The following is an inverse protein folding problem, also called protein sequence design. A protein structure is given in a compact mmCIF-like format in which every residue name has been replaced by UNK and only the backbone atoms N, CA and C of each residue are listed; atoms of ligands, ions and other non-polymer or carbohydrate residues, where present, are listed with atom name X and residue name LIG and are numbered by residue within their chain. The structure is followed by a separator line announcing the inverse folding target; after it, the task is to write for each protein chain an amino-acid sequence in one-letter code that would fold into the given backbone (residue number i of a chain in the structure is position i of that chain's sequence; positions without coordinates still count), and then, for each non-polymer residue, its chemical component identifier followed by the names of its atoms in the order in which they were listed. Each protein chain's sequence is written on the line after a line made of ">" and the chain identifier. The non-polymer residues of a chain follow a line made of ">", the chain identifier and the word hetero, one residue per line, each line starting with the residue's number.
data_IF_870411355510
#
_entry.id   IF_870411355510
#
_cell.length_a   1.000
_cell.length_b   1.000
_cell.length_c   1.000
_cell.angle_alpha   90.00
_cell.angle_beta   90.00
_cell.angle_gamma   90.00
#
_symmetry.space_group_name_H-M   'P 1'
#
loop_
_entity.id
_entity.type
_entity.pdbx_description
1 polymer ?
#
# COMPACT_ATOMS: atom_id res chain seq x y z
N UNK A 1 4.80 -4.76 -0.71
CA UNK A 1 3.40 -5.38 -1.41
C UNK A 1 3.79 -6.74 -2.00
N UNK A 2 4.76 -6.44 -2.89
CA UNK A 2 4.61 -7.96 -3.53
C UNK A 2 4.82 -9.26 -2.69
N UNK A 3 5.95 -9.29 -1.63
CA UNK A 3 6.28 -10.30 -0.93
C UNK A 3 4.96 -10.26 -0.25
N UNK A 4 3.80 -9.47 -0.25
CA UNK A 4 2.81 -9.99 0.55
C UNK A 4 2.16 -10.47 -0.20
N UNK A 5 2.29 -10.74 -1.12
CA UNK A 5 1.05 -11.86 -2.15
C UNK A 5 1.90 -12.97 -2.42
N UNK A 6 3.18 -13.20 -2.16
CA UNK A 6 4.01 -14.55 -2.39
C UNK A 6 3.48 -15.38 -0.70
N UNK A 7 3.95 -14.21 0.25
CA UNK A 7 3.30 -14.83 1.39
C UNK A 7 2.85 -14.92 2.02
N UNK A 8 1.64 -14.84 1.40
CA UNK A 8 -0.21 -15.26 1.98
C UNK A 8 -0.68 -16.27 1.38
N UNK A 9 -0.55 -17.80 2.42
CA UNK A 9 0.01 -18.81 2.06
C UNK A 9 -1.78 -19.40 1.28
N UNK A 10 -2.49 -18.34 1.39
CA UNK A 10 -4.26 -18.36 0.78
C UNK A 10 -3.95 -18.18 -0.77
N UNK A 11 -2.70 -17.56 -1.35
CA UNK A 11 -2.94 -16.84 -2.71
C UNK A 11 -2.28 -18.22 -3.06
N UNK A 12 -1.29 -19.07 -3.25
CA UNK A 12 -0.84 -20.47 -3.73
C UNK A 12 0.03 -19.66 -4.63
N UNK A 13 0.54 -18.51 -5.12
CA UNK A 13 1.16 -18.02 -5.67
C UNK A 13 3.15 -18.90 -5.85
N UNK A 14 3.49 -19.41 -6.79
CA UNK A 14 4.51 -19.46 -7.18
C UNK A 14 5.73 -18.06 -7.76
N UNK A 15 6.76 -18.38 -7.31
CA UNK A 15 7.50 -17.37 -8.08
C UNK A 15 8.19 -17.22 -9.11
N UNK A 16 7.05 -17.84 -10.27
CA UNK A 16 7.89 -17.94 -11.78
C UNK A 16 7.46 -16.39 -12.14
N UNK A 17 8.81 -16.06 -13.11
CA UNK A 17 8.97 -15.15 -13.88
C UNK A 17 7.13 -13.89 -14.54
N UNK A 18 7.04 -15.28 -15.19
CA UNK A 18 5.38 -14.74 -15.21
C UNK A 18 4.50 -13.79 -14.15
N UNK A 19 4.28 -14.73 -12.90
CA UNK A 19 4.41 -14.49 -11.72
C UNK A 19 4.50 -12.88 -11.17
N UNK A 20 5.90 -12.62 -11.25
CA UNK A 20 6.57 -11.92 -10.59
C UNK A 20 5.96 -10.65 -11.29
N UNK A 21 5.87 -10.20 -12.22
CA UNK A 21 5.73 -9.27 -13.29
C UNK A 21 4.36 -9.40 -13.16
N UNK A 22 3.51 -9.94 -13.04
CA UNK A 22 1.65 -9.66 -12.67
C UNK A 22 2.04 -8.81 -11.35
N UNK A 23 2.91 -9.39 -10.36
CA UNK A 23 2.40 -9.23 -8.90
C UNK A 23 3.06 -7.85 -9.12
N UNK A 24 4.39 -7.68 -9.77
CA UNK A 24 4.80 -6.52 -9.64
C UNK A 24 3.98 -5.07 -10.28
N UNK A 25 3.05 -5.44 -11.42
CA UNK A 25 2.07 -4.39 -11.92
C UNK A 25 1.09 -4.20 -11.45
N UNK A 26 0.56 -5.44 -10.67
CA UNK A 26 -0.74 -5.29 -9.94
C UNK A 26 -0.21 -4.58 -8.43
N UNK A 27 1.00 -4.53 -7.53
CA UNK A 27 1.59 -3.82 -6.71
C UNK A 27 1.29 -2.47 -6.94
N UNK A 28 1.95 -1.84 -8.60
CA UNK A 28 1.82 -0.78 -9.04
C UNK A 28 0.61 -0.35 -8.98
N UNK A 29 -0.70 -1.01 -9.57
CA UNK A 29 -2.19 -0.36 -9.36
C UNK A 29 -2.35 -0.23 -7.95
N UNK A 30 -1.91 -1.15 -6.87
CA UNK A 30 -2.47 -0.93 -5.36
C UNK A 30 -1.88 0.17 -4.90
N UNK A 31 -0.56 0.74 -5.32
CA UNK A 31 0.04 1.74 -4.49
C UNK A 31 -0.24 2.93 -5.42
N UNK A 32 -0.97 2.97 -6.79
CA UNK A 32 -1.50 4.41 -7.14
C UNK A 32 -2.84 4.66 -6.40
N UNK A 33 -3.83 3.30 -6.45
CA UNK A 33 -4.91 3.81 -5.47
C UNK A 33 -4.59 4.18 -4.24
N UNK A 34 -3.56 3.63 -3.15
CA UNK A 34 -3.37 4.38 -2.07
C UNK A 34 -2.95 6.00 -2.04
N UNK A 35 -2.30 6.18 -3.18
CA UNK A 35 -1.56 7.61 -3.45
C UNK A 35 -2.85 8.55 -3.77
N UNK A 36 -3.46 8.12 -5.42
CA UNK A 36 -4.64 8.60 -5.58
C UNK A 36 -5.39 9.41 -4.25
N UNK A 37 -6.00 8.00 -3.19
CA UNK A 37 -6.63 7.88 -1.80
C UNK A 37 -6.20 9.22 -0.83
N UNK A 38 -5.24 8.93 -0.83
CA UNK A 38 -4.14 10.12 0.37
C UNK A 38 -4.26 11.61 -0.29
N UNK A 39 -3.90 11.23 -1.63
CA UNK A 39 -4.30 13.10 -2.05
C UNK A 39 -5.62 13.12 -2.26
N UNK A 40 -5.96 12.43 -2.55
CA UNK A 40 -8.14 12.98 -2.43
C UNK A 40 -8.86 13.31 -0.70
N UNK A 41 -8.50 12.58 0.23
CA UNK A 41 -8.80 13.00 1.46
C UNK A 41 -8.01 14.09 1.86
N UNK A 42 -6.75 14.94 1.04
CA UNK A 42 -5.97 15.63 1.87
C UNK A 42 -6.14 17.08 1.25
N UNK A 43 -6.65 16.70 -0.05
CA UNK A 43 -7.77 17.76 -0.93
C UNK A 43 -9.15 18.17 -0.67
N UNK A 44 -10.13 17.04 0.79
CA UNK A 44 -11.37 17.13 0.60
C UNK A 44 -11.95 17.07 -0.49
N UNK A 45 -11.27 16.11 -1.73
CA UNK A 45 -11.81 15.60 -2.90
C UNK A 45 -13.18 14.31 -2.30
N UNK A 46 -12.48 13.69 -1.32
CA UNK A 46 -13.44 12.53 -0.44
C UNK A 46 -13.59 13.43 1.15
N UNK A 47 -14.96 12.69 1.35
CA UNK A 47 -15.39 13.57 2.62
C UNK A 47 -14.91 13.16 4.11
N UNK A 48 -13.54 14.11 3.95
CA UNK A 48 -12.83 14.22 5.56
C UNK A 48 -12.77 15.64 5.17
N UNK A 49 -12.79 16.38 6.59
CA UNK A 49 -13.71 15.43 7.30
C UNK A 49 -15.01 15.44 7.88
N UNK A 50 -15.48 15.97 6.38
CA UNK A 50 -17.24 16.44 6.02
C UNK A 50 -18.53 15.21 6.42
N UNK A 51 -18.03 14.08 6.43
CA UNK A 51 -18.90 12.86 7.07
C UNK A 51 -17.89 11.82 7.95
N UNK A 52 -18.31 12.07 9.17
CA UNK A 52 -17.67 11.38 10.18
C UNK A 52 -17.88 10.23 10.13
N UNK A 53 -18.89 9.17 9.16
CA UNK A 53 -19.10 7.53 8.78
C UNK A 53 -17.98 7.54 8.37
N UNK A 54 -17.91 7.70 7.52
CA UNK A 54 -16.30 8.14 6.58
C UNK A 54 -14.93 8.17 6.76
N UNK A 55 -14.81 9.00 7.63
CA UNK A 55 -13.56 9.25 8.02
C UNK A 55 -13.14 8.78 9.01
N UNK A 56 -13.91 7.88 10.19
CA UNK A 56 -13.55 7.38 11.45
C UNK A 56 -13.57 6.07 10.77
N UNK A 57 -14.31 5.47 10.11
CA UNK A 57 -14.90 4.07 9.83
C UNK A 57 -13.97 3.74 8.29
N UNK A 58 -14.40 4.69 7.36
CA UNK A 58 -13.84 4.18 5.39
C UNK A 58 -12.72 4.63 5.33
N UNK A 59 -12.07 5.52 6.15
CA UNK A 59 -10.91 6.71 4.97
C UNK A 59 -9.81 5.68 5.32
N UNK A 60 -9.06 6.64 4.49
CA UNK A 60 -7.59 5.90 4.20
C UNK A 60 -6.99 6.60 5.43
N UNK A 61 -6.94 7.33 5.71
CA UNK A 61 -6.71 8.34 6.96
C UNK A 61 -7.26 7.59 7.80
N UNK A 62 -8.09 7.10 8.61
CA UNK A 62 -8.54 6.08 10.23
C UNK A 62 -7.53 5.05 9.79
N UNK A 63 -7.17 4.08 8.68
CA UNK A 63 -6.86 2.98 8.07
C UNK A 63 -4.97 3.04 8.33
N UNK A 64 -4.54 4.21 8.29
CA UNK A 64 -3.10 4.23 8.27
C UNK A 64 -3.06 4.78 10.03
N UNK A 65 -3.58 5.50 10.45
CA UNK A 65 -3.56 6.09 11.94
C UNK A 65 -3.64 4.44 12.71
N UNK A 66 -4.60 4.18 12.39
CA UNK A 66 -4.89 2.61 13.37
C UNK A 66 -3.52 1.60 12.72
N UNK A 67 -3.35 1.97 11.51
CA UNK A 67 -1.76 0.75 11.25
C UNK A 67 -0.67 1.24 12.00
N UNK A 68 -0.25 2.81 12.16
CA UNK A 68 0.67 3.18 12.90
C UNK A 68 0.55 2.96 14.10
N UNK A 69 -0.84 3.34 15.20
CA UNK A 69 -0.68 2.74 16.53
C UNK A 69 -0.47 1.56 16.68
N UNK A 70 -0.91 0.16 15.88
CA UNK A 70 -0.54 -0.90 15.81
C UNK A 70 0.84 -1.11 15.74
N UNK A 71 1.87 -0.61 15.39
CA UNK A 71 3.41 -1.10 14.86
C UNK A 71 3.63 0.03 15.88
N UNK A 72 3.81 0.47 16.88
CA UNK A 72 4.23 1.51 17.46
C UNK A 72 3.50 0.77 18.82
N UNK A 73 3.00 0.33 19.10
CA UNK A 73 2.85 -0.47 19.80
C UNK A 73 3.11 -2.04 19.98
N UNK A 74 3.75 -2.44 19.09
CA UNK A 74 4.30 -3.96 18.78
C UNK A 74 3.52 -4.92 18.17
N UNK A 75 2.35 -4.73 18.16
CA UNK A 75 1.42 -5.45 18.22
C UNK A 75 1.88 -6.86 16.61
N UNK A 76 1.68 -8.08 16.66
CA UNK A 76 1.73 -8.81 16.01
C UNK A 76 0.38 -8.69 14.94
N UNK A 77 1.36 -9.18 13.61
CA UNK A 77 0.45 -9.56 12.69
C UNK A 77 0.21 -11.03 12.51
N UNK A 78 -0.45 -11.71 12.07
CA UNK A 78 -0.84 -13.32 11.86
C UNK A 78 -0.81 -13.06 10.14
N UNK A 79 0.00 -14.00 9.58
CA UNK A 79 0.86 -14.38 8.54
C UNK A 79 -0.48 -14.43 7.70
N UNK A 80 -1.58 -15.27 7.78
CA UNK A 80 -2.70 -15.48 6.83
C UNK A 80 -3.61 -14.37 7.26
N UNK A 81 -3.51 -13.52 7.88
CA UNK A 81 -4.95 -12.51 8.27
C UNK A 81 -4.38 -11.58 6.71
N UNK A 82 -5.70 -10.92 6.73
CA UNK A 82 -5.85 -9.87 5.67
C UNK A 82 -6.75 -8.86 5.66
N UNK A 83 -7.26 -7.86 7.32
CA UNK A 83 -8.00 -7.49 7.32
C UNK A 83 -7.87 -6.49 6.81
N UNK A 84 -6.92 -5.75 6.59
CA UNK A 84 -6.22 -4.51 5.86
C UNK A 84 -6.76 -4.54 4.18
N UNK A 85 -6.81 -5.12 3.50
CA UNK A 85 -7.08 -5.55 2.07
C UNK A 85 -8.37 -5.76 2.38
N UNK A 86 -9.43 -6.21 3.21
CA UNK A 86 -10.78 -6.04 2.99
C UNK A 86 -11.26 -5.15 3.26
N UNK A 87 -10.81 -3.99 4.25
CA UNK A 87 -11.33 -2.55 4.28
C UNK A 87 -10.58 -1.97 3.22
N UNK A 88 -9.41 -2.06 2.59
CA UNK A 88 -8.91 -1.06 1.22
C UNK A 88 -9.77 -1.42 0.32
N UNK A 89 -10.69 -2.88 0.08
CA UNK A 89 -11.39 -3.55 -1.39
C UNK A 89 -12.70 -2.76 -1.34
N UNK A 90 -13.19 -2.84 0.37
CA UNK A 90 -14.42 -1.89 0.49
C UNK A 90 -14.33 -0.36 0.54
N UNK A 91 -13.44 0.24 0.52
CA UNK A 91 -12.90 1.79 0.33
C UNK A 91 -12.94 1.62 -1.33
N UNK A 92 -12.22 0.75 -2.16
CA UNK A 92 -11.77 0.92 -3.64
C UNK A 92 -13.32 0.99 -4.30
N UNK A 93 -14.75 0.23 -3.33
CA UNK A 93 -15.74 0.11 -4.17
C UNK A 93 -16.34 0.81 -3.85
N UNK A 94 -16.57 1.57 -3.04
CA UNK A 94 -17.41 2.58 -1.91
C UNK A 94 -16.85 3.72 -3.04
N UNK A 95 -15.34 3.99 -3.48
CA UNK A 95 -14.92 5.17 -4.29
C UNK A 95 -15.21 4.77 -5.54
N UNK A 96 -15.46 3.90 -6.32
CA UNK A 96 -15.94 3.38 -7.80
C UNK A 96 -17.14 3.82 -8.07
N UNK A 97 -17.95 3.14 -6.82
CA UNK A 97 -19.67 3.45 -7.32
C UNK A 97 -20.02 4.46 -6.44
N UNK A 98 -19.38 5.12 -5.77
CA UNK A 98 -19.97 6.33 -4.79
C UNK A 98 -20.99 5.35 -3.89
N UNK A 99 -20.89 6.18 -2.72
CA UNK A 99 -22.16 5.91 -1.99
C UNK A 99 -22.67 7.17 -0.62
N UNK A 100 -23.78 7.07 -1.24
CA UNK A 100 -24.84 8.52 -0.53
C UNK A 100 -24.75 8.99 0.66
N UNK A 101 -24.60 7.05 1.60
CA UNK A 101 -24.42 7.37 2.92
C UNK A 101 -23.44 7.42 3.61
N UNK A 102 -22.13 7.77 2.75
CA UNK A 102 -20.90 8.08 3.09
C UNK A 102 -20.61 9.69 2.27
N UNK A 103 -21.54 10.21 1.96
CA UNK A 103 -21.02 11.62 0.84
C UNK A 103 -20.03 11.30 -0.01
N UNK A 104 -19.69 9.90 -0.88
CA UNK A 104 -18.95 10.03 -1.24
C UNK A 104 -19.60 9.85 -3.15
N UNK A 105 -19.03 10.62 -3.73
CA UNK A 105 -19.48 10.49 -5.11
C UNK A 105 -18.81 9.33 -5.80
N UNK A 106 -19.38 9.05 -7.21
CA UNK A 106 -18.85 7.86 -7.76
C UNK A 106 -17.56 8.57 -8.83
N UNK A 107 -16.61 7.93 -8.48
CA UNK A 107 -15.09 8.61 -9.12
C UNK A 107 -14.76 7.59 -10.41
N UNK A 108 -15.44 7.57 -11.77
CA UNK A 108 -15.50 7.23 -13.16
C UNK A 108 -13.76 6.73 -13.51
N UNK A 109 -13.14 7.32 -13.09
CA UNK A 109 -11.37 7.27 -14.05
C UNK A 109 -10.96 5.99 -13.91
N UNK A 110 -11.82 4.77 -14.21
CA UNK A 110 -11.46 4.06 -14.24
C UNK A 110 -10.18 2.51 -12.95
N UNK A 111 -9.65 3.52 -12.45
CA UNK A 111 -8.72 3.16 -11.65
C UNK A 111 -9.67 1.96 -10.17
N UNK A 112 -10.52 2.14 -10.36
CA UNK A 112 -10.97 1.59 -9.41
C UNK A 112 -11.56 0.42 -9.51
N UNK A 113 -12.24 0.37 -10.88
CA UNK A 113 -13.04 -0.67 -11.24
C UNK A 113 -12.52 -1.93 -11.11
N UNK A 114 -13.52 -2.74 -11.04
CA UNK A 114 -13.20 -4.25 -10.44
C UNK A 114 -12.70 -4.70 -11.82
N UNK A 115 -12.96 -4.71 -12.90
CA UNK A 115 -12.46 -5.47 -14.12
C UNK A 115 -10.56 -4.70 -14.82
N UNK A 116 -10.07 -3.85 -13.84
CA UNK A 116 -8.64 -3.55 -13.88
C UNK A 116 -7.93 -4.72 -12.95
N UNK A 117 -8.46 -5.60 -12.56
CA UNK A 117 -7.75 -6.33 -11.37
C UNK A 117 -8.36 -7.20 -11.40
N UNK A 118 -8.43 -8.28 -12.55
CA UNK A 118 -8.76 -9.71 -11.91
C UNK A 118 -7.60 -10.58 -11.22
N UNK A 119 -6.69 -10.41 -11.30
CA UNK A 119 -5.39 -10.87 -10.49
C UNK A 119 -6.03 -10.09 -8.94
N UNK A 120 -5.84 -8.50 -8.65
CA UNK A 120 -6.58 -8.09 -7.13
C UNK A 120 -8.17 -8.86 -6.82
N UNK A 121 -8.99 -9.39 -7.48
CA UNK A 121 -9.81 -9.57 -7.19
C UNK A 121 -9.54 -11.42 -6.56
N UNK A 122 -9.11 -11.97 -6.61
CA UNK A 122 -8.60 -13.52 -7.13
C UNK A 122 -7.14 -13.19 -5.48
N UNK A 123 -6.44 -12.78 -5.77
CA UNK A 123 -5.16 -12.45 -4.81
C UNK A 123 -5.11 -11.07 -3.68
N UNK A 124 -4.41 -11.28 -2.54
CA UNK A 124 -4.87 -10.33 -1.36
C UNK A 124 -3.05 -10.49 -1.37
N UNK A 125 -3.13 -8.57 -0.52
CA UNK A 125 -1.68 -8.60 0.26
C UNK A 125 -1.75 -9.52 1.51
N UNK A 126 -1.29 -10.03 2.44
CA UNK A 126 -1.25 -10.31 3.72
C UNK A 126 -0.69 -9.03 4.67
N UNK A 127 -1.85 -9.11 5.92
CA UNK A 127 -1.90 -7.41 6.98
C UNK A 127 -0.10 -7.25 7.16
N UNK A 128 0.82 -8.66 7.48
CA UNK A 128 2.11 -8.27 7.90
C UNK A 128 2.81 -7.52 6.75
N UNK A 129 2.53 -7.39 5.66
CA UNK A 129 3.31 -6.86 4.59
C UNK A 129 2.54 -5.26 4.16
N UNK A 130 1.18 -5.55 4.35
CA UNK A 130 0.21 -4.50 3.71
C UNK A 130 0.42 -3.01 5.08
N UNK A 131 0.30 -3.38 6.25
CA UNK A 131 0.58 -2.64 7.31
C UNK A 131 1.93 -1.95 6.47
N UNK A 132 2.66 -2.64 6.61
CA UNK A 132 4.66 -1.97 6.58
C UNK A 132 4.55 -0.78 5.61
N UNK A 133 4.00 -1.27 3.91
CA UNK A 133 3.83 -0.83 2.91
C UNK A 133 2.78 0.60 3.24
N UNK A 134 1.84 0.94 3.80
CA UNK A 134 0.64 1.47 4.37
C UNK A 134 1.37 2.20 5.31
N UNK A 135 2.47 2.30 6.25
CA UNK A 135 3.23 2.94 6.88
C UNK A 135 4.39 4.00 6.35
N UNK A 136 4.92 3.29 5.36
CA UNK A 136 5.60 3.78 4.78
C UNK A 136 5.61 4.87 3.74
N UNK A 137 4.14 4.83 3.47
CA UNK A 137 3.62 5.47 2.64
C UNK A 137 2.86 6.87 3.58
N UNK A 138 2.44 6.18 4.88
CA UNK A 138 2.06 7.28 5.53
C UNK A 138 2.55 8.47 6.26
N UNK A 139 4.02 7.78 6.80
CA UNK A 139 5.24 8.58 7.59
C UNK A 139 6.65 8.32 6.64
N UNK A 140 7.22 9.40 6.52
CA UNK A 140 8.75 9.83 6.24
C UNK A 140 9.38 10.27 7.18
N UNK A 141 10.77 10.30 7.74
CA UNK A 141 11.58 10.76 8.74
C UNK A 141 11.02 12.49 8.54
N UNK A 142 10.93 13.30 9.23
CA UNK A 142 11.22 14.87 9.65
C UNK A 142 13.05 15.14 10.11
N UNK A 143 13.31 16.44 9.73
CA UNK A 143 14.38 16.87 9.96
C UNK A 143 15.29 16.51 11.68
N UNK A 144 14.51 15.80 12.59
CA UNK A 144 15.08 15.39 13.49
C UNK A 144 15.00 13.81 13.38
N UNK A 145 14.52 13.45 11.84
CA UNK A 145 15.05 12.02 12.28
C UNK A 145 13.83 11.09 12.69
N UNK A 146 12.43 11.81 13.21
CA UNK A 146 11.42 11.12 13.80
C UNK A 146 10.83 10.94 12.41
N UNK A 147 9.89 9.76 12.56
CA UNK A 147 8.70 9.44 11.84
C UNK A 147 7.12 10.32 11.72
N UNK A 148 7.09 11.56 11.00
CA UNK A 148 6.15 12.36 10.89
C UNK A 148 5.06 11.77 9.77
N UNK A 149 3.70 11.81 9.88
CA UNK A 149 2.88 11.97 9.00
C UNK A 149 2.84 12.46 7.45
N UNK A 150 2.51 11.95 6.67
CA UNK A 150 3.23 12.75 5.08
C UNK A 150 1.76 13.52 5.02
N UNK A 151 2.32 14.77 4.92
CA UNK A 151 0.92 15.68 3.67
C UNK A 151 0.74 15.31 2.71
N UNK A 152 -0.03 15.04 2.04
CA UNK A 152 -0.29 14.66 0.35
C UNK A 152 -0.83 16.10 -0.59
N UNK A 153 -1.23 17.12 0.46
CA UNK A 153 -1.95 17.94 0.14
C UNK A 153 -0.87 19.35 -1.01
N UNK A 154 0.38 18.92 -1.25
CA UNK A 154 0.99 19.64 -2.00
C UNK A 154 1.68 18.35 -2.71
N UNK A 155 1.80 17.50 -2.96
CA UNK A 155 2.19 16.57 -3.89
C UNK A 155 1.92 16.95 -5.41
N UNK A 156 2.62 17.62 -5.81
CA UNK A 156 2.53 18.04 -7.10
C UNK A 156 2.59 17.44 -8.08
N UNK A 157 1.43 17.37 -9.30
CA UNK A 157 0.98 16.28 -10.01
C UNK A 157 2.43 16.06 -10.83
N UNK A 158 3.59 16.68 -10.79
CA UNK A 158 4.62 16.59 -11.23
C UNK A 158 5.75 15.44 -10.44
N UNK A 159 5.20 15.45 -9.44
CA UNK A 159 6.59 14.70 -8.31
C UNK A 159 6.26 13.31 -8.15
N UNK A 160 4.71 13.12 -8.80
CA UNK A 160 3.80 11.82 -9.43
C UNK A 160 4.40 11.35 -10.31
N UNK A 161 4.71 12.18 -11.21
CA UNK A 161 5.28 11.69 -12.77
C UNK A 161 6.49 10.80 -12.51
N UNK A 162 7.82 11.54 -11.65
CA UNK A 162 8.81 10.75 -11.11
C UNK A 162 9.10 9.47 -10.72
N UNK A 163 7.84 9.41 -9.29
CA UNK A 163 7.68 8.28 -8.44
C UNK A 163 7.60 7.87 -9.64
N UNK A 164 6.23 7.59 -10.69
CA UNK A 164 6.02 6.48 -11.27
C UNK A 164 7.04 6.06 -12.60
N UNK A 165 8.13 7.06 -12.73
CA UNK A 165 9.19 6.42 -13.71
C UNK A 165 10.10 5.61 -13.04
N UNK A 166 10.47 6.17 -11.86
CA UNK A 166 11.28 5.66 -11.39
C UNK A 166 10.97 4.19 -10.57
N UNK A 167 9.47 3.94 -10.12
CA UNK A 167 8.99 2.71 -10.26
C UNK A 167 8.81 1.69 -11.00
N UNK A 168 8.66 2.37 -12.66
CA UNK A 168 8.82 1.20 -13.61
C UNK A 168 10.58 0.76 -13.99
N UNK A 169 11.05 1.40 -13.46
CA UNK A 169 12.56 1.01 -13.95
C UNK A 169 13.03 -0.03 -12.88
N UNK A 170 11.78 -0.65 -12.07
CA UNK A 170 12.51 -1.92 -11.46
C UNK A 170 12.09 -3.37 -11.57
N UNK A 171 12.74 -4.34 -11.33
CA UNK A 171 12.03 -5.24 -11.98
C UNK A 171 12.41 -6.50 -10.79
N UNK A 172 11.33 -7.22 -9.95
CA UNK A 172 11.10 -8.38 -9.46
C UNK A 172 11.71 -9.58 -9.93
N UNK A 173 12.81 -9.83 -9.09
CA UNK A 173 13.81 -11.17 -9.13
C UNK A 173 13.60 -11.73 -7.81
N UNK A 174 14.04 -13.34 -7.95
CA UNK A 174 14.05 -14.37 -6.61
C UNK A 174 15.51 -14.18 -6.17
N UNK A 175 15.74 -13.83 -4.95
CA UNK A 175 17.14 -13.78 -4.40
C UNK A 175 17.34 -14.92 -4.51
N UNK A 176 18.47 -15.47 -4.83
CA UNK A 176 19.10 -16.91 -4.24
C UNK A 176 19.84 -17.27 -3.07
N UNK A 177 19.67 -16.13 -2.13
CA UNK A 177 20.57 -16.65 -0.77
C UNK A 177 19.42 -15.42 -0.01
N UNK A 178 18.93 -15.04 1.21
CA UNK A 178 18.74 -14.59 2.25
C UNK A 178 19.25 -13.63 1.85
N UNK A 179 18.60 -12.13 1.62
CA UNK A 179 19.22 -10.50 1.45
C UNK A 179 18.81 -10.22 2.82
N UNK A 180 19.69 -9.24 3.36
CA UNK A 180 19.48 -8.34 4.34
C UNK A 180 19.64 -6.58 3.54
N UNK A 181 18.64 -5.90 4.23
CA UNK A 181 18.61 -4.35 3.21
C UNK A 181 19.71 -3.73 4.70
N UNK A 182 20.53 -3.06 3.77
CA UNK A 182 21.52 -2.30 4.69
C UNK A 182 21.10 -0.77 3.93
N UNK A 183 20.89 0.46 4.59
CA UNK A 183 21.12 1.73 4.54
C UNK A 183 22.44 2.12 4.17
N UNK A 184 23.10 2.45 2.92
CA UNK A 184 24.06 3.07 2.84
C UNK A 184 24.08 4.63 1.64
N UNK A 185 24.54 5.59 2.67
CA UNK A 185 24.30 7.17 1.92
C UNK A 185 22.63 7.52 1.35
N UNK A 186 21.67 6.91 2.30
CA UNK A 186 20.80 6.87 1.84
C UNK A 186 20.06 5.91 0.88
N UNK A 187 21.06 4.97 0.31
CA UNK A 187 20.23 3.92 -0.76
C UNK A 187 20.36 2.43 -0.23
N UNK A 188 19.16 1.82 0.00
CA UNK A 188 19.36 0.24 -0.08
C UNK A 188 20.25 -0.56 -0.74
N UNK A 189 20.74 -1.22 0.07
CA UNK A 189 22.06 -2.06 -0.82
C UNK A 189 21.50 -3.42 -0.25
N UNK A 190 21.51 -4.38 -0.82
CA UNK A 190 21.04 -5.75 -0.42
C UNK A 190 21.89 -6.44 -0.34
N UNK A 191 22.50 -7.20 0.64
CA UNK A 191 23.46 -7.79 1.23
C UNK A 191 23.36 -9.54 1.15
N UNK A 192 23.97 -10.51 1.01
CA UNK A 192 23.64 -12.18 1.59
C UNK A 192 23.63 -11.84 2.58
N UNK A 193 23.15 -12.85 3.65
CA UNK A 193 23.33 -13.14 4.67
C UNK A 193 23.46 -14.71 4.81
N UNK A 194 24.35 -14.81 5.05
CA UNK A 194 24.78 -16.17 6.31
C UNK A 194 23.85 -16.84 6.56
N UNK A 195 23.55 -18.15 6.07
CA UNK A 195 22.40 -19.05 6.97
C UNK A 195 22.80 -19.55 8.27
N UNK A 196 24.17 -19.05 8.55
CA UNK A 196 24.86 -19.71 10.03
C UNK A 196 24.56 -18.66 11.13
N UNK A 197 23.84 -17.41 11.29
CA UNK A 197 23.36 -16.38 11.80
C UNK A 197 22.70 -16.14 12.58
N UNK A 198 21.74 -17.74 12.32
CA UNK A 198 20.22 -17.62 12.90
C UNK A 198 19.77 -18.13 13.97
#
# INVERSE_FOLDING_TARGET
>A
LAQGFLDLPANRLDPTPATLQAIFDNSLIVLYRLLFILYAESRSLLPVPANRLYTESYSLDALKRRIVRELTQGQPAAASMTTFWQQLRQLWQVIDQGNPDLAVPAYNGGLFKAKIGAFLAQYQVGDLHLRQAIDLLARAPDPQGQRAFVDYRDLEIRHLGSIYEGLLEYHLRVAAAPLAVRVEKGREVYEAVDASQT
#
